data_IF_845548297032
#
_entry.id   IF_845548297032
#
_cell.length_a   1.000
_cell.length_b   1.000
_cell.length_c   1.000
_cell.angle_alpha   90.00
_cell.angle_beta   90.00
_cell.angle_gamma   90.00
#
_symmetry.space_group_name_H-M   'P 1'
#
loop_
_entity.id
_entity.type
_entity.pdbx_description
1 polymer ?
#
# COMPACT_ATOMS: atom_id res chain seq x y z
N UNK A 1 -6.54 8.63 -37.95
CA UNK A 1 -7.67 9.01 -37.42
C UNK A 1 -9.34 8.04 -37.65
N UNK A 2 -9.72 7.61 -36.95
CA UNK A 2 -10.98 6.64 -37.00
C UNK A 2 -12.03 8.08 -36.95
N UNK A 3 -12.61 8.33 -38.75
CA UNK A 3 -13.50 9.11 -39.46
C UNK A 3 -14.67 8.05 -39.21
N UNK A 4 -15.58 8.73 -38.28
CA UNK A 4 -17.01 8.35 -38.80
C UNK A 4 -17.28 8.45 -39.88
N UNK A 5 -17.24 8.00 -40.73
CA UNK A 5 -17.63 8.18 -42.52
C UNK A 5 -19.74 7.74 -42.21
N UNK A 6 -19.96 8.28 -42.66
CA UNK A 6 -21.70 8.23 -42.39
C UNK A 6 -21.98 7.78 -43.66
N UNK A 7 -21.23 7.17 -44.65
CA UNK A 7 -21.43 7.55 -46.43
C UNK A 7 -21.28 6.31 -47.00
N UNK A 8 -21.34 5.25 -46.09
CA UNK A 8 -21.34 3.47 -47.13
C UNK A 8 -22.67 3.29 -47.25
N UNK A 9 -22.83 2.54 -48.22
CA UNK A 9 -23.95 1.41 -48.76
C UNK A 9 -24.94 1.23 -48.11
N UNK A 10 -25.80 1.20 -47.76
CA UNK A 10 -26.91 0.93 -46.94
C UNK A 10 -26.45 -0.87 -46.58
N UNK A 11 -26.60 -1.10 -45.27
CA UNK A 11 -26.27 -2.52 -44.90
C UNK A 11 -24.72 -3.17 -45.15
N UNK A 12 -23.64 -2.10 -45.20
CA UNK A 12 -22.47 -2.38 -44.48
C UNK A 12 -22.18 -1.83 -43.59
N UNK A 13 -21.13 -2.51 -42.36
CA UNK A 13 -20.92 -1.96 -40.94
C UNK A 13 -19.96 -0.96 -41.36
N UNK A 14 -20.12 0.21 -40.41
CA UNK A 14 -19.01 1.45 -40.23
C UNK A 14 -17.00 0.73 -40.61
N UNK A 15 -16.48 1.64 -41.53
CA UNK A 15 -15.16 1.33 -41.76
C UNK A 15 -14.46 1.40 -40.07
N UNK A 16 -15.12 1.70 -39.22
CA UNK A 16 -14.24 1.99 -37.99
C UNK A 16 -14.49 0.45 -37.15
N UNK A 17 -15.75 -0.19 -37.89
CA UNK A 17 -15.83 -1.51 -37.06
C UNK A 17 -15.17 -2.54 -37.64
N UNK A 18 -14.43 -2.64 -39.27
CA UNK A 18 -13.52 -3.46 -39.64
C UNK A 18 -11.75 -3.44 -39.15
N UNK A 19 -11.49 -1.77 -38.98
CA UNK A 19 -10.30 -1.77 -38.20
C UNK A 19 -10.27 -2.11 -36.98
N UNK A 20 -11.10 -2.53 -36.01
CA UNK A 20 -11.58 -1.92 -34.96
C UNK A 20 -11.25 -3.78 -34.90
N UNK A 21 -11.82 -4.58 -35.69
CA UNK A 21 -11.73 -6.12 -35.62
C UNK A 21 -9.58 -6.37 -36.09
N UNK A 22 -9.07 -5.69 -36.99
CA UNK A 22 -8.10 -6.06 -37.18
C UNK A 22 -6.74 -5.75 -36.46
N UNK A 23 -7.14 -4.78 -35.42
CA UNK A 23 -6.05 -4.36 -34.22
C UNK A 23 -5.42 -5.39 -33.63
N UNK A 24 -6.75 -6.43 -32.96
CA UNK A 24 -5.96 -7.46 -32.51
C UNK A 24 -5.48 -8.30 -33.03
N UNK A 25 -5.63 -8.51 -34.30
CA UNK A 25 -4.51 -9.14 -34.63
C UNK A 25 -3.23 -8.64 -35.03
N UNK A 26 -3.19 -7.37 -35.48
CA UNK A 26 -2.05 -6.34 -35.20
C UNK A 26 -1.67 -6.58 -33.89
N UNK A 27 -2.52 -6.94 -32.52
CA UNK A 27 -1.80 -6.64 -31.53
C UNK A 27 -0.81 -7.26 -31.23
N UNK A 28 -0.90 -8.51 -31.58
CA UNK A 28 -0.01 -9.90 -31.37
C UNK A 28 1.48 -9.72 -31.80
N UNK A 29 1.61 -8.36 -32.69
CA UNK A 29 2.94 -8.36 -33.41
C UNK A 29 3.80 -6.85 -32.71
N UNK A 30 2.59 -5.96 -32.75
CA UNK A 30 3.12 -4.66 -31.98
C UNK A 30 1.89 -4.38 -31.05
N UNK A 31 2.15 -4.67 -29.37
CA UNK A 31 0.90 -4.93 -28.60
C UNK A 31 1.06 -3.67 -28.04
N UNK A 32 2.18 -2.68 -27.76
CA UNK A 32 2.19 -1.46 -26.94
C UNK A 32 1.71 -0.39 -28.25
N UNK A 33 2.09 -0.37 -29.29
CA UNK A 33 1.68 0.68 -30.06
C UNK A 33 0.33 0.80 -30.16
N UNK A 34 -0.47 -0.28 -30.33
CA UNK A 34 -1.84 -0.40 -30.43
C UNK A 34 -2.62 -0.28 -29.66
N UNK A 35 -2.16 -0.77 -28.30
CA UNK A 35 -2.49 -0.04 -27.51
C UNK A 35 -2.67 1.33 -27.06
N UNK A 36 -1.66 1.87 -27.15
CA UNK A 36 -1.23 3.38 -27.30
C UNK A 36 -2.39 4.09 -28.25
N UNK A 37 -2.34 3.47 -29.64
CA UNK A 37 -3.44 3.80 -30.36
C UNK A 37 -4.43 3.93 -29.97
N UNK A 38 -5.29 2.96 -29.05
CA UNK A 38 -6.72 2.51 -28.56
C UNK A 38 -6.61 3.69 -27.71
N UNK A 39 -5.46 3.92 -27.11
CA UNK A 39 -5.69 5.10 -25.95
C UNK A 39 -5.67 6.22 -26.19
N UNK A 40 -5.51 6.77 -27.55
CA UNK A 40 -5.67 8.04 -28.37
C UNK A 40 -7.54 8.08 -28.83
N UNK A 41 -7.33 7.02 -29.36
CA UNK A 41 -8.65 6.88 -29.99
C UNK A 41 -10.01 7.11 -28.51
N UNK A 42 -9.89 5.83 -27.79
CA UNK A 42 -10.87 6.04 -27.11
C UNK A 42 -11.58 7.27 -26.58
N UNK A 43 -11.09 7.94 -25.86
CA UNK A 43 -11.53 9.47 -25.98
C UNK A 43 -12.36 10.24 -26.95
N UNK A 44 -11.96 9.92 -28.13
CA UNK A 44 -12.13 10.66 -29.19
C UNK A 44 -13.30 9.73 -30.34
N UNK A 45 -13.60 8.75 -30.06
CA UNK A 45 -14.59 7.52 -30.80
C UNK A 45 -15.59 6.59 -29.85
N UNK A 46 -16.54 6.90 -30.08
CA UNK A 46 -18.05 6.91 -29.23
C UNK A 46 -17.76 4.96 -29.49
N UNK A 47 -17.82 4.38 -31.01
CA UNK A 47 -17.41 3.23 -31.19
C UNK A 47 -16.00 2.38 -30.54
N UNK A 48 -14.90 2.91 -30.96
CA UNK A 48 -13.57 2.55 -30.45
C UNK A 48 -13.82 2.22 -28.76
N UNK A 49 -14.39 3.02 -27.99
CA UNK A 49 -14.42 3.40 -26.65
C UNK A 49 -15.68 1.91 -26.21
N UNK A 50 -16.39 1.72 -26.90
CA UNK A 50 -17.73 1.04 -26.78
C UNK A 50 -17.04 -0.26 -26.58
N UNK A 51 -16.78 -0.72 -28.06
CA UNK A 51 -15.55 -1.93 -28.17
C UNK A 51 -14.37 -2.35 -27.20
N UNK A 52 -13.82 -1.55 -27.26
CA UNK A 52 -12.56 -1.78 -26.04
C UNK A 52 -12.92 -1.96 -24.72
N UNK A 53 -14.07 -1.33 -24.66
CA UNK A 53 -14.50 -1.42 -22.91
C UNK A 53 -15.63 -2.51 -22.96
N UNK A 54 -16.40 -3.07 -23.57
CA UNK A 54 -17.05 -4.15 -23.91
C UNK A 54 -16.22 -5.54 -23.70
N UNK A 55 -14.80 -5.42 -24.58
CA UNK A 55 -14.05 -6.85 -24.61
C UNK A 55 -12.66 -7.05 -23.71
N UNK A 56 -13.16 -6.18 -22.71
CA UNK A 56 -12.22 -5.82 -21.76
C UNK A 56 -11.63 -7.61 -20.97
N UNK A 57 -12.18 -8.15 -20.72
CA UNK A 57 -11.65 -9.74 -20.58
C UNK A 57 -11.21 -10.40 -20.94
N UNK A 58 -11.10 -10.37 -22.71
CA UNK A 58 -10.33 -10.43 -23.61
C UNK A 58 -8.68 -10.19 -23.63
N UNK A 59 -8.54 -8.90 -23.15
CA UNK A 59 -7.43 -8.06 -23.34
C UNK A 59 -6.71 -7.73 -22.22
N UNK A 60 -7.41 -7.38 -20.88
CA UNK A 60 -6.94 -6.84 -20.09
C UNK A 60 -6.11 -7.41 -19.05
N UNK A 61 -6.01 -8.64 -18.62
CA UNK A 61 -5.03 -9.46 -18.06
C UNK A 61 -4.30 -10.38 -19.03
N UNK A 62 -4.52 -10.32 -20.26
CA UNK A 62 -3.21 -10.51 -21.30
C UNK A 62 -2.13 -9.52 -21.59
N UNK A 63 -2.54 -8.28 -21.45
CA UNK A 63 -1.97 -7.27 -21.65
C UNK A 63 -0.97 -6.65 -20.00
N UNK A 64 -1.79 -6.45 -19.42
CA UNK A 64 -1.76 -5.65 -17.46
C UNK A 64 -0.92 -6.80 -17.28
N UNK A 65 -1.37 -8.24 -17.33
CA UNK A 65 -0.73 -8.74 -16.08
C UNK A 65 0.48 -9.81 -16.97
N UNK A 66 -0.33 -10.98 -17.66
CA UNK A 66 0.37 -11.33 -18.33
C UNK A 66 1.64 -11.40 -19.13
N UNK A 67 1.55 -10.37 -20.34
CA UNK A 67 2.43 -10.20 -20.90
C UNK A 67 3.84 -9.86 -20.36
N UNK A 68 5.12 -10.30 -20.78
CA UNK A 68 6.37 -9.89 -20.19
C UNK A 68 7.09 -8.87 -20.43
N UNK A 69 6.72 -7.78 -21.51
CA UNK A 69 7.51 -6.62 -21.49
C UNK A 69 6.67 -5.80 -20.78
N UNK A 70 7.27 -5.18 -20.08
CA UNK A 70 6.92 -3.96 -19.10
C UNK A 70 6.50 -2.73 -20.09
N UNK A 71 6.89 -2.53 -20.76
CA UNK A 71 6.10 -1.41 -21.50
C UNK A 71 4.70 -1.60 -22.08
N UNK A 72 4.32 -3.51 -22.70
CA UNK A 72 3.22 -3.41 -22.44
C UNK A 72 2.22 -3.48 -21.70
N UNK A 73 2.48 -3.89 -20.59
CA UNK A 73 1.70 -3.47 -19.02
C UNK A 73 1.64 -2.30 -19.14
N UNK A 74 2.57 -1.14 -18.79
CA UNK A 74 2.34 0.06 -19.01
C UNK A 74 1.07 0.92 -19.98
N UNK A 75 1.15 0.34 -21.39
CA UNK A 75 0.31 0.96 -22.20
C UNK A 75 -1.51 0.13 -22.09
N UNK A 76 -1.17 -0.82 -21.97
CA UNK A 76 -2.67 -1.11 -20.83
C UNK A 76 -3.29 -0.37 -19.86
N UNK A 77 -2.35 -0.24 -18.81
CA UNK A 77 -3.10 0.35 -17.87
C UNK A 77 -3.46 1.97 -18.41
N UNK A 78 -2.55 2.36 -19.31
CA UNK A 78 -2.93 3.96 -19.81
C UNK A 78 -4.13 3.81 -20.92
N UNK A 79 -4.74 2.50 -21.44
CA UNK A 79 -5.71 2.30 -22.14
C UNK A 79 -6.90 2.24 -21.26
N UNK A 80 -6.94 1.86 -20.17
CA UNK A 80 -8.26 1.03 -19.16
C UNK A 80 -8.29 2.82 -18.51
N UNK A 81 -7.18 3.87 -18.53
CA UNK A 81 -7.28 5.26 -18.38
C UNK A 81 -8.22 6.14 -18.96
N UNK A 82 -7.63 6.05 -20.36
CA UNK A 82 -8.07 6.63 -21.70
C UNK A 82 -9.49 6.13 -21.81
N UNK A 83 -10.25 4.74 -21.11
CA UNK A 83 -11.28 4.51 -21.14
C UNK A 83 -12.52 5.16 -20.16
N UNK A 84 -11.87 6.15 -18.82
CA UNK A 84 -12.70 6.85 -18.11
C UNK A 84 -12.74 8.20 -18.90
N UNK A 85 -14.40 8.42 -19.05
CA UNK A 85 -14.62 9.70 -19.61
C UNK A 85 -14.54 10.96 -18.80
N UNK A 86 -12.95 11.23 -18.46
CA UNK A 86 -12.74 12.81 -17.77
C UNK A 86 -11.57 13.39 -18.34
N UNK A 87 -10.85 14.27 -18.79
CA UNK A 87 -10.53 14.87 -19.22
C UNK A 87 -8.84 14.69 -17.99
N UNK A 88 -9.47 15.59 -16.71
CA UNK A 88 -9.07 15.64 -15.52
C UNK A 88 -8.20 14.31 -15.09
N UNK A 89 -8.97 12.89 -14.70
CA UNK A 89 -8.76 11.46 -14.65
C UNK A 89 -7.41 11.70 -15.77
N UNK A 90 -7.58 11.40 -16.68
CA UNK A 90 -6.54 11.47 -17.51
C UNK A 90 -5.06 11.88 -17.26
N UNK A 91 -5.37 13.26 -17.33
CA UNK A 91 -4.02 13.85 -16.94
C UNK A 91 -3.73 13.99 -15.54
N UNK A 92 -4.29 13.35 -14.62
CA UNK A 92 -3.86 13.48 -13.09
C UNK A 92 -2.74 12.37 -13.55
N UNK A 93 -3.27 10.86 -13.72
CA UNK A 93 -2.94 10.20 -13.83
C UNK A 93 -1.37 9.93 -14.43
N UNK A 94 -1.31 11.15 -15.57
CA UNK A 94 0.21 11.42 -16.33
C UNK A 94 1.10 12.32 -15.67
N UNK A 95 0.22 12.69 -14.66
CA UNK A 95 1.28 14.17 -13.85
C UNK A 95 1.89 13.60 -12.33
N UNK A 96 1.21 12.35 -12.01
CA UNK A 96 0.97 12.08 -10.17
C UNK A 96 2.47 10.79 -10.44
N UNK A 97 3.95 11.92 -10.37
CA UNK A 97 5.37 10.75 -10.21
C UNK A 97 5.13 9.76 -9.21
N UNK A 98 4.36 9.50 -8.40
CA UNK A 98 3.87 8.77 -7.36
C UNK A 98 2.75 8.04 -7.68
N UNK A 99 2.00 6.91 -8.34
CA UNK A 99 0.71 6.50 -8.83
C UNK A 99 0.22 5.40 -7.20
N UNK A 100 1.21 5.56 -5.97
CA UNK A 100 0.62 5.53 -4.80
C UNK A 100 -0.26 6.49 -3.78
N UNK A 101 -0.48 7.74 -4.52
CA UNK A 101 -1.15 7.77 -3.78
C UNK A 101 -2.83 8.32 -4.26
N UNK A 102 -3.63 7.67 -3.58
CA UNK A 102 -5.00 8.04 -4.36
C UNK A 102 -5.61 9.51 -4.54
N UNK A 103 -5.72 9.74 -5.57
CA UNK A 103 -6.45 11.36 -6.35
C UNK A 103 -8.06 11.39 -5.01
N UNK A 104 -7.32 11.80 -3.94
CA UNK A 104 -8.68 12.27 -3.42
C UNK A 104 -9.26 13.79 -3.99
N UNK A 105 -10.95 13.55 -4.01
CA UNK A 105 -11.04 15.01 -4.45
C UNK A 105 -11.41 15.34 -5.90
N UNK A 106 -11.04 14.42 -6.72
CA UNK A 106 -11.96 14.33 -8.19
C UNK A 106 -12.93 14.20 -8.79
N UNK A 107 -14.09 15.22 -8.63
CA UNK A 107 -15.51 15.06 -8.73
C UNK A 107 -15.61 14.66 -10.23
N UNK A 108 -16.47 13.37 -10.37
CA UNK A 108 -16.38 12.85 -11.63
C UNK A 108 -18.22 12.83 -11.59
N UNK A 109 -18.86 12.92 -13.50
CA UNK A 109 -20.24 12.77 -13.34
C UNK A 109 -20.83 11.18 -13.66
N UNK A 110 -21.99 11.38 -12.90
CA UNK A 110 -22.60 10.10 -12.74
C UNK A 110 -21.89 8.62 -13.98
N UNK A 111 -21.83 9.24 -15.40
CA UNK A 111 -21.94 8.46 -16.18
C UNK A 111 -20.45 7.99 -16.18
N UNK A 112 -18.99 8.72 -16.01
CA UNK A 112 -17.72 8.58 -15.92
C UNK A 112 -17.67 7.30 -14.41
N UNK A 113 -18.62 7.75 -13.95
CA UNK A 113 -18.40 7.08 -12.30
C UNK A 113 -18.81 5.46 -12.75
N UNK A 114 -20.08 4.94 -13.65
CA UNK A 114 -20.20 4.15 -14.24
C UNK A 114 -19.18 3.38 -15.15
N UNK A 115 -18.66 4.08 -15.83
CA UNK A 115 -17.27 3.46 -16.69
C UNK A 115 -16.25 3.19 -15.71
N UNK A 116 -15.97 3.85 -14.64
CA UNK A 116 -14.74 3.77 -13.80
C UNK A 116 -15.15 2.42 -13.07
N UNK A 117 -16.41 1.96 -12.35
CA UNK A 117 -17.00 1.30 -11.84
C UNK A 117 -16.96 0.04 -12.29
N UNK A 118 -17.04 0.04 -13.97
CA UNK A 118 -17.40 -1.38 -14.58
C UNK A 118 -15.45 -1.73 -14.70
N UNK A 119 -14.96 -1.02 -15.04
CA UNK A 119 -12.94 -1.01 -15.48
C UNK A 119 -12.97 -1.35 -13.91
N UNK A 120 -13.09 -0.72 -12.86
CA UNK A 120 -12.85 -1.10 -11.55
C UNK A 120 -12.99 -2.81 -10.94
N UNK A 121 -13.68 -2.86 -11.67
CA UNK A 121 -14.79 -4.48 -10.88
C UNK A 121 -13.75 -5.71 -12.01
N UNK A 122 -13.77 -5.31 -13.17
CA UNK A 122 -12.65 -6.12 -13.80
C UNK A 122 -11.50 -6.33 -13.74
N UNK A 123 -10.89 -5.70 -12.98
CA UNK A 123 -9.89 -5.52 -12.13
C UNK A 123 -9.70 -6.27 -10.80
N UNK A 124 -10.51 -6.04 -9.76
CA UNK A 124 -10.81 -6.75 -8.95
C UNK A 124 -11.22 -8.45 -9.29
N UNK A 125 -11.94 -8.50 -9.94
CA UNK A 125 -11.90 -9.90 -10.70
C UNK A 125 -10.67 -10.51 -11.11
N UNK A 126 -9.53 -9.56 -11.19
CA UNK A 126 -8.52 -10.57 -11.42
C UNK A 126 -7.42 -10.41 -10.42
N UNK A 127 -7.63 -9.93 -9.10
CA UNK A 127 -7.15 -10.93 -8.28
C UNK A 127 -6.84 -11.87 -7.87
N UNK A 128 -7.30 -12.98 -8.15
CA UNK A 128 -7.56 -14.70 -7.97
C UNK A 128 -6.78 -15.14 -9.29
N UNK A 129 -6.47 -14.56 -10.27
CA UNK A 129 -5.85 -14.63 -11.02
C UNK A 129 -4.06 -13.64 -11.31
N UNK A 130 -4.36 -12.70 -10.27
CA UNK A 130 -2.87 -12.16 -9.99
C UNK A 130 -1.79 -13.42 -9.35
N UNK A 131 -2.27 -14.28 -8.76
CA UNK A 131 -1.33 -15.11 -7.90
C UNK A 131 -0.59 -15.99 -9.05
N UNK A 132 -0.58 -15.70 -10.31
CA UNK A 132 -0.01 -16.47 -11.07
C UNK A 132 1.68 -15.90 -11.61
N UNK A 133 1.26 -14.56 -11.17
CA UNK A 133 2.35 -13.64 -11.83
C UNK A 133 3.29 -13.05 -10.60
N UNK A 134 2.94 -13.60 -9.24
CA UNK A 134 3.98 -13.08 -8.40
C UNK A 134 5.47 -13.87 -7.76
N UNK A 135 5.48 -15.15 -8.86
CA UNK A 135 7.18 -16.13 -8.96
C UNK A 135 7.74 -14.85 -9.17
N UNK A 136 9.10 -14.34 -7.99
CA UNK A 136 9.96 -13.78 -8.65
C UNK A 136 10.83 -14.12 -9.71
N UNK A 137 10.94 -15.38 -9.54
CA UNK A 137 12.13 -15.99 -10.37
C UNK A 137 11.45 -16.19 -11.64
N UNK A 138 10.45 -16.57 -12.34
CA UNK A 138 9.98 -16.22 -13.31
C UNK A 138 9.08 -14.98 -13.96
N UNK A 139 8.60 -13.89 -12.98
CA UNK A 139 8.10 -12.96 -13.63
C UNK A 139 9.13 -11.45 -13.04
N UNK A 140 9.74 -11.61 -12.21
CA UNK A 140 10.36 -10.44 -11.28
C UNK A 140 9.26 -9.95 -9.99
N UNK A 141 10.12 -8.89 -9.87
CA UNK A 141 9.58 -8.45 -8.60
C UNK A 141 8.63 -7.15 -8.84
N UNK A 142 8.31 -6.47 -10.23
CA UNK A 142 8.09 -5.42 -10.66
C UNK A 142 6.48 -6.21 -11.65
N UNK A 143 6.17 -7.05 -11.68
CA UNK A 143 5.32 -7.54 -12.54
C UNK A 143 3.60 -6.92 -12.42
N UNK A 144 3.24 -6.58 -11.50
CA UNK A 144 2.11 -6.23 -10.86
C UNK A 144 2.09 -5.32 -10.47
N UNK A 145 2.79 -4.19 -10.80
CA UNK A 145 3.46 -2.76 -9.99
C UNK A 145 1.84 -1.81 -10.78
N UNK A 146 2.01 -1.73 -12.33
CA UNK A 146 0.90 -1.20 -13.06
C UNK A 146 -0.58 -1.51 -12.48
N UNK A 147 -0.89 -2.95 -12.65
CA UNK A 147 -2.25 -2.94 -11.87
C UNK A 147 -2.60 -2.61 -10.84
N UNK A 148 -1.43 -2.69 -9.50
CA UNK A 148 -2.06 -2.02 -8.20
C UNK A 148 -2.06 -0.50 -8.11
N UNK A 149 -1.15 -0.20 -9.11
CA UNK A 149 -1.08 1.23 -9.06
C UNK A 149 -2.33 1.82 -9.84
N UNK A 150 -3.00 1.46 -10.82
CA UNK A 150 -4.09 1.20 -11.54
C UNK A 150 -5.31 0.94 -10.54
N UNK A 151 -5.18 0.17 -9.90
CA UNK A 151 -6.11 0.18 -8.86
C UNK A 151 -6.76 1.06 -7.57
N UNK A 152 -5.29 0.99 -7.38
CA UNK A 152 -4.92 2.82 -6.13
C UNK A 152 -5.44 3.71 -6.84
N UNK A 153 -5.73 3.99 -8.16
CA UNK A 153 -5.84 5.54 -8.59
C UNK A 153 -7.61 5.03 -8.73
N UNK A 154 -8.05 4.03 -9.04
CA UNK A 154 -9.75 4.18 -9.25
C UNK A 154 -10.10 4.63 -7.79
N UNK A 155 -9.27 4.72 -6.52
CA UNK A 155 -9.70 4.95 -5.57
C UNK A 155 -10.25 6.80 -5.18
N UNK A 156 -11.53 6.38 -5.94
CA UNK A 156 -11.95 8.37 -5.97
C UNK A 156 -12.44 8.24 -4.81
N UNK A 157 -13.65 7.64 -4.55
CA UNK A 157 -14.31 7.68 -3.29
C UNK A 157 -14.80 6.47 -2.23
N UNK A 158 -15.39 6.37 -1.23
CA UNK A 158 -15.96 5.16 -0.45
C UNK A 158 -16.01 4.45 -1.31
N UNK A 159 -16.83 4.35 -2.43
CA UNK A 159 -18.34 3.31 -2.94
C UNK A 159 -16.96 2.43 -3.50
N UNK A 160 -15.79 2.39 -4.34
CA UNK A 160 -14.88 2.11 -4.75
C UNK A 160 -14.29 0.95 -3.68
N UNK A 161 -13.78 1.50 -1.82
CA UNK A 161 -13.41 0.89 -1.21
C UNK A 161 -14.63 -0.28 -0.61
N UNK A 162 -15.89 0.32 -1.23
CA UNK A 162 -16.71 -1.04 -0.55
C UNK A 162 -16.47 -2.39 -1.61
N UNK A 163 -16.54 -1.68 -3.07
CA UNK A 163 -16.56 -2.43 -4.18
C UNK A 163 -15.46 -3.73 -3.68
N UNK A 164 -14.66 -3.51 -2.75
CA UNK A 164 -13.22 -4.66 -2.81
C UNK A 164 -13.96 -5.55 -2.04
N UNK A 165 -14.42 -5.08 -1.06
CA UNK A 165 -15.22 -6.22 0.07
C UNK A 165 -15.29 -7.61 -0.08
N UNK A 166 -15.63 -8.13 -1.44
CA UNK A 166 -15.83 -9.12 -2.12
C UNK A 166 -14.90 -9.85 -2.48
N UNK A 167 -14.05 -9.18 -3.06
CA UNK A 167 -12.57 -9.43 -3.26
C UNK A 167 -11.30 -9.71 -1.86
N UNK A 168 -11.53 -9.02 -0.71
CA UNK A 168 -10.57 -9.23 0.05
C UNK A 168 -9.91 -10.76 -0.04
N UNK A 169 -10.66 -11.61 0.03
CA UNK A 169 -9.68 -13.07 0.58
C UNK A 169 -8.92 -13.31 -0.75
N UNK A 170 -9.20 -12.77 -2.04
CA UNK A 170 -8.52 -13.08 -3.24
C UNK A 170 -7.04 -12.21 -3.02
N UNK A 171 -7.36 -10.92 -2.55
CA UNK A 171 -6.08 -10.24 -1.92
C UNK A 171 -5.29 -10.93 -0.59
N UNK A 172 -5.57 -11.59 0.58
CA UNK A 172 -5.37 -11.91 1.47
C UNK A 172 -4.22 -12.92 0.64
N UNK A 173 -4.82 -13.88 0.22
CA UNK A 173 -4.28 -15.06 -0.69
C UNK A 173 -3.18 -15.19 -1.62
N UNK A 174 -3.15 -13.59 -2.33
CA UNK A 174 -1.98 -13.54 -2.94
C UNK A 174 -0.82 -12.33 -2.10
N UNK A 175 -1.31 -12.11 -0.75
CA UNK A 175 -0.17 -11.67 0.11
C UNK A 175 0.45 -12.47 0.70
N UNK A 176 -0.29 -13.41 1.48
CA UNK A 176 0.13 -14.82 2.35
C UNK A 176 -0.51 -16.20 1.52
N UNK A 177 0.84 -17.06 1.34
CA UNK A 177 2.40 -16.51 1.57
C UNK A 177 3.48 -16.30 0.70
N UNK A 178 2.62 -15.96 -0.48
CA UNK A 178 3.40 -15.50 -1.59
C UNK A 178 4.25 -14.65 -1.81
N UNK A 179 3.66 -13.45 -1.41
CA UNK A 179 4.27 -11.86 -1.44
C UNK A 179 4.96 -11.61 0.28
N UNK A 180 4.42 -12.35 1.29
CA UNK A 180 5.21 -11.76 2.89
C UNK A 180 5.92 -12.66 3.26
N UNK A 181 6.35 -14.17 2.90
CA UNK A 181 6.98 -14.72 3.44
C UNK A 181 8.22 -14.52 2.58
N UNK A 182 8.43 -14.89 1.24
CA UNK A 182 9.93 -15.05 0.25
C UNK A 182 10.44 -13.98 1.22
N UNK A 183 12.13 -14.47 0.99
CA UNK A 183 13.11 -13.83 1.45
C UNK A 183 13.99 -13.12 0.52
N UNK A 184 12.82 -11.83 -0.12
CA UNK A 184 13.40 -11.10 -1.15
C UNK A 184 13.53 -9.49 -1.03
N UNK A 185 14.61 -8.84 -0.60
CA UNK A 185 14.87 -7.37 -0.33
C UNK A 185 13.91 -6.67 -0.57
N UNK A 186 13.83 -6.24 -2.21
CA UNK A 186 13.01 -5.49 -2.81
C UNK A 186 11.74 -5.95 -3.82
N UNK A 187 11.16 -5.88 -3.57
CA UNK A 187 9.79 -7.08 -3.83
C UNK A 187 8.85 -5.99 -4.12
N UNK A 188 8.96 -5.16 -5.16
CA UNK A 188 8.00 -3.65 -5.53
C UNK A 188 6.68 -4.10 -6.24
N UNK A 189 5.97 -5.56 -5.97
CA UNK A 189 4.46 -6.09 -6.15
C UNK A 189 4.16 -6.40 -5.24
N UNK A 190 4.85 -6.96 -3.97
CA UNK A 190 4.56 -6.41 -3.00
C UNK A 190 4.16 -5.03 -1.99
N UNK A 191 5.24 -4.32 -2.55
CA UNK A 191 5.16 -2.62 -2.16
C UNK A 191 3.81 -2.02 -2.58
N UNK A 192 3.70 -2.24 -3.89
CA UNK A 192 2.09 -2.14 -4.73
C UNK A 192 0.76 -2.50 -4.20
N UNK A 193 1.26 -3.79 -3.88
CA UNK A 193 0.00 -4.55 -2.95
C UNK A 193 -0.47 -3.60 -1.53
N UNK A 194 0.53 -3.57 -0.81
CA UNK A 194 0.33 -3.32 0.34
C UNK A 194 -0.12 -1.93 0.60
N UNK A 195 0.56 -0.91 -0.84
CA UNK A 195 0.09 0.72 -1.30
C UNK A 195 -1.23 0.84 -1.63
N UNK A 196 -1.76 -0.17 -2.23
CA UNK A 196 -3.18 -0.38 -2.95
C UNK A 196 -4.05 -1.00 -1.17
N UNK A 197 -3.76 -1.96 -0.81
CA UNK A 197 -4.12 -2.51 0.51
C UNK A 197 -4.81 -1.41 1.69
N UNK A 198 -3.60 -0.55 1.78
CA UNK A 198 -3.53 0.79 3.08
C UNK A 198 -4.72 1.79 2.44
N UNK A 199 -4.40 1.78 1.26
CA UNK A 199 -5.69 3.03 0.63
C UNK A 199 -7.21 2.52 0.88
N UNK A 200 -7.34 1.40 0.26
CA UNK A 200 -8.89 0.54 0.02
C UNK A 200 -9.36 0.47 1.37
N UNK A 201 -8.60 0.74 2.82
CA UNK A 201 -8.93 0.62 3.91
C UNK A 201 -8.88 1.95 4.99
N UNK A 202 -7.81 2.23 4.50
CA UNK A 202 -7.91 3.88 4.94
C UNK A 202 -9.40 4.98 4.50
N UNK A 203 -9.81 5.04 6.07
CA UNK A 203 -11.36 6.38 5.87
C UNK A 203 -12.23 5.07 5.55
N UNK A 204 -12.24 3.62 5.93
CA UNK A 204 -13.10 2.24 5.52
C UNK A 204 -12.93 1.32 6.54
N UNK A 205 -13.87 1.50 7.51
CA UNK A 205 -13.80 0.69 8.94
C UNK A 205 -14.58 -0.65 8.12
N UNK A 206 -15.58 -0.45 6.96
CA UNK A 206 -15.62 -1.69 7.12
C UNK A 206 -14.49 -2.98 5.97
N UNK A 207 -13.77 -2.42 5.53
CA UNK A 207 -12.50 -2.62 5.22
C UNK A 207 -11.63 -3.53 6.44
N UNK A 208 -11.59 -2.91 7.05
CA UNK A 208 -10.58 -3.37 7.84
C UNK A 208 -11.28 -4.23 9.04
N UNK A 209 -12.82 -4.42 9.24
CA UNK A 209 -13.62 -5.65 9.93
C UNK A 209 -13.17 -6.69 8.81
N UNK A 210 -13.14 -7.09 8.01
CA UNK A 210 -12.92 -8.26 7.25
C UNK A 210 -11.52 -8.44 7.18
N UNK A 211 -10.55 -8.11 7.80
CA UNK A 211 -9.34 -8.66 8.56
C UNK A 211 -9.35 -8.94 10.19
N UNK A 212 -9.75 -7.97 10.66
CA UNK A 212 -10.14 -8.50 12.37
C UNK A 212 -11.22 -9.64 12.51
N UNK A 213 -12.08 -9.61 11.96
CA UNK A 213 -12.93 -10.91 12.08
C UNK A 213 -12.27 -12.36 11.36
N UNK A 214 -11.33 -11.97 10.79
CA UNK A 214 -10.85 -13.31 10.35
C UNK A 214 -9.78 -14.03 11.03
N UNK A 215 -9.70 -15.13 11.68
CA UNK A 215 -8.50 -15.46 12.62
C UNK A 215 -7.24 -16.12 11.15
N UNK A 216 -7.58 -16.57 9.88
CA UNK A 216 -6.55 -16.99 9.80
C UNK A 216 -5.73 -15.40 9.02
N UNK A 217 -6.18 -14.68 8.79
CA UNK A 217 -5.47 -12.95 8.47
C UNK A 217 -5.07 -12.29 9.81
N UNK A 218 -5.56 -12.59 10.96
CA UNK A 218 -5.14 -11.73 12.60
C UNK A 218 -3.80 -12.32 12.72
N UNK A 219 -3.79 -13.57 12.90
CA UNK A 219 -2.76 -14.71 13.01
C UNK A 219 -1.45 -14.87 12.47
N UNK A 220 -1.48 -13.91 10.65
CA UNK A 220 -0.70 -14.11 9.77
C UNK A 220 -0.04 -12.66 9.21
N UNK A 221 -1.09 -11.73 9.50
CA UNK A 221 -0.87 -10.62 8.86
C UNK A 221 0.76 -9.61 9.00
N UNK A 222 0.94 -10.00 10.38
CA UNK A 222 2.65 -9.77 10.70
C UNK A 222 4.00 -10.22 10.32
N UNK A 223 3.26 -11.38 10.02
CA UNK A 223 4.45 -12.56 9.31
C UNK A 223 4.70 -11.40 7.73
N UNK A 224 5.24 -10.65 7.31
CA UNK A 224 6.05 -9.95 6.58
C UNK A 224 7.49 -10.16 6.70
N UNK A 225 8.04 -10.61 5.47
CA UNK A 225 9.20 -10.53 5.30
C UNK A 225 10.10 -9.08 5.23
N UNK A 226 11.05 -8.43 6.25
CA UNK A 226 11.44 -7.11 6.30
C UNK A 226 12.90 -7.23 6.16
N UNK A 227 13.67 -6.98 4.77
CA UNK A 227 15.53 -6.38 5.25
C UNK A 227 15.42 -5.27 5.56
N UNK A 228 16.11 -5.06 7.14
CA UNK A 228 17.05 -3.65 7.07
C UNK A 228 18.31 -3.35 6.83
N UNK A 229 18.49 -3.97 5.79
CA UNK A 229 20.10 -3.33 5.53
C UNK A 229 20.15 -1.49 5.79
N UNK A 230 20.48 -1.40 6.29
CA UNK A 230 21.36 0.44 6.46
C UNK A 230 22.14 0.94 5.67
N UNK A 231 22.79 -0.01 5.07
CA UNK A 231 23.84 0.85 4.35
C UNK A 231 23.52 0.56 2.97
N UNK A 232 22.57 -0.37 2.96
CA UNK A 232 21.66 -0.34 1.58
C UNK A 232 20.77 0.98 0.84
N UNK A 233 21.09 1.62 -0.05
CA UNK A 233 20.26 2.74 -0.54
C UNK A 233 18.60 2.15 -1.11
N UNK A 234 19.14 1.01 -1.62
CA UNK A 234 17.93 0.81 -2.42
C UNK A 234 17.40 -0.10 -1.55
N UNK A 235 17.19 -1.02 -0.51
CA UNK A 235 16.93 -1.31 0.55
C UNK A 235 15.88 -0.05 1.46
N UNK A 236 16.73 1.08 1.70
CA UNK A 236 16.51 1.53 2.46
C UNK A 236 15.50 2.57 1.93
N UNK A 237 15.24 2.87 0.53
CA UNK A 237 14.13 3.84 -0.40
C UNK A 237 12.77 2.92 -0.45
N UNK A 238 13.57 1.37 -0.73
CA UNK A 238 12.29 0.41 -0.86
C UNK A 238 11.22 0.19 0.27
N UNK A 239 11.94 0.36 1.77
CA UNK A 239 11.30 0.61 2.92
C UNK A 239 10.63 1.36 3.27
N UNK A 240 11.17 2.86 2.83
CA UNK A 240 11.36 4.56 3.01
C UNK A 240 9.65 4.02 1.99
N UNK A 241 9.27 3.45 1.13
CA UNK A 241 8.09 3.52 0.67
C UNK A 241 6.90 2.12 1.00
N UNK A 242 7.15 1.43 1.59
CA UNK A 242 6.89 -0.08 1.42
C UNK A 242 6.12 0.23 3.20
N UNK A 243 6.83 0.22 3.76
CA UNK A 243 6.71 0.34 5.59
C UNK A 243 5.92 0.88 5.82
N UNK A 244 5.76 2.51 6.00
CA UNK A 244 4.23 3.15 6.54
C UNK A 244 2.51 2.62 5.97
N UNK A 245 2.69 1.86 4.36
CA UNK A 245 1.33 1.16 3.79
C UNK A 245 1.35 -0.44 5.07
N UNK A 246 2.15 -0.54 5.05
CA UNK A 246 2.26 -2.10 6.06
C UNK A 246 1.52 -1.79 7.55
N UNK A 247 2.52 -1.09 8.13
CA UNK A 247 2.19 -0.65 9.41
C UNK A 247 1.21 0.31 9.99
N UNK A 248 0.77 1.73 8.66
CA UNK A 248 -0.51 1.78 8.44
C UNK A 248 -1.77 0.62 8.80
N UNK A 249 -1.99 -0.24 7.62
CA UNK A 249 -2.70 -1.30 7.60
C UNK A 249 -3.23 -1.73 8.95
N UNK A 250 -1.76 -2.05 10.39
CA UNK A 250 -1.74 -2.55 11.21
C UNK A 250 -2.35 -2.20 12.47
N UNK A 251 -2.04 -0.44 11.94
CA UNK A 251 -2.87 0.68 12.74
C UNK A 251 -3.64 0.46 13.10
N UNK A 252 -4.47 0.82 11.67
CA UNK A 252 -5.94 1.15 11.52
C UNK A 252 -6.76 -0.30 12.38
N UNK A 253 -6.21 -1.40 12.39
CA UNK A 253 -6.55 -2.61 12.92
C UNK A 253 -6.18 -2.67 14.13
N UNK A 254 -5.60 -2.21 14.81
CA UNK A 254 -5.63 -1.98 16.07
C UNK A 254 -6.75 -0.96 16.58
N UNK A 255 -6.90 -0.13 15.69
CA UNK A 255 -8.12 0.94 16.29
C UNK A 255 -9.27 0.55 16.26
N UNK A 256 -9.11 -0.26 15.44
CA UNK A 256 -10.56 -1.30 15.29
C UNK A 256 -11.23 -2.42 15.90
N UNK A 257 -9.91 -3.23 16.53
CA UNK A 257 -10.00 -4.10 17.13
C UNK A 257 -9.18 -4.23 18.53
N UNK A 258 -9.39 -3.87 19.63
CA UNK A 258 -8.35 -4.12 20.92
C UNK A 258 -7.59 -5.66 21.46
N UNK A 259 -8.59 -6.40 20.90
CA UNK A 259 -8.04 -7.92 20.99
C UNK A 259 -6.77 -8.08 20.20
N UNK A 260 -6.88 -7.84 18.94
CA UNK A 260 -6.02 -7.51 17.75
C UNK A 260 -4.84 -6.88 18.52
N UNK A 261 -5.15 -6.01 18.92
CA UNK A 261 -3.85 -4.65 19.93
C UNK A 261 -3.24 -5.25 20.48
N UNK A 262 -3.79 -6.19 21.70
CA UNK A 262 -2.61 -7.21 22.63
C UNK A 262 -2.31 -8.14 21.90
N UNK A 263 -2.93 -8.88 20.82
CA UNK A 263 -2.01 -10.31 20.11
C UNK A 263 -1.01 -9.48 19.38
N UNK A 264 -0.98 -8.14 19.02
CA UNK A 264 0.41 -7.85 18.16
C UNK A 264 1.36 -7.23 19.10
N UNK A 265 0.94 -6.30 20.32
CA UNK A 265 1.80 -5.85 21.05
C UNK A 265 2.66 -6.92 21.43
N UNK A 266 2.36 -8.29 21.78
CA UNK A 266 3.26 -9.59 21.62
C UNK A 266 3.85 -9.51 21.35
N UNK A 267 3.47 -8.89 19.56
CA UNK A 267 4.11 -10.04 18.46
C UNK A 267 6.04 -9.91 18.22
N UNK A 268 6.88 -11.02 17.90
CA UNK A 268 7.85 -10.84 17.82
C UNK A 268 8.77 -9.66 16.45
N UNK A 269 7.45 -9.86 15.51
CA UNK A 269 8.05 -9.23 14.22
C UNK A 269 7.48 -7.48 14.87
N UNK A 270 6.71 -7.37 15.90
CA UNK A 270 7.01 -5.76 15.82
C UNK A 270 7.59 -5.17 16.99
N UNK A 271 8.08 -6.20 18.02
CA UNK A 271 9.33 -5.80 18.55
C UNK A 271 10.61 -5.95 17.54
N UNK A 272 10.96 -6.79 16.95
CA UNK A 272 11.70 -6.61 15.91
C UNK A 272 11.79 -5.00 15.33
N UNK A 273 10.55 -4.75 14.73
CA UNK A 273 10.44 -3.36 14.18
C UNK A 273 10.77 -2.13 15.04
N UNK A 274 10.55 -2.25 16.47
CA UNK A 274 10.79 -0.99 17.01
C UNK A 274 12.07 -1.08 17.49
N UNK A 275 13.17 -2.53 17.74
CA UNK A 275 14.50 -2.63 17.64
C UNK A 275 15.36 -1.92 16.52
N UNK A 276 14.96 -2.45 15.52
CA UNK A 276 15.69 -1.94 13.87
C UNK A 276 15.29 -0.90 13.12
N UNK A 277 13.85 -0.55 13.46
CA UNK A 277 13.52 0.86 12.53
C UNK A 277 13.70 2.23 12.89
N UNK A 278 12.92 2.16 14.66
CA UNK A 278 13.23 3.33 15.40
C UNK A 278 14.26 3.94 15.25
N UNK A 279 15.47 3.61 15.41
CA UNK A 279 16.39 3.92 15.63
C UNK A 279 16.84 5.07 14.18
N UNK A 280 16.06 4.52 13.48
CA UNK A 280 16.94 4.92 11.89
C UNK A 280 15.84 6.06 11.37
N UNK A 281 15.14 6.75 12.58
CA UNK A 281 14.08 7.53 12.29
C UNK A 281 14.21 8.89 11.13
N UNK A 282 15.92 8.84 10.75
CA UNK A 282 16.23 9.73 9.40
C UNK A 282 15.85 9.01 8.13
N UNK A 283 15.71 7.68 7.97
CA UNK A 283 15.82 6.69 7.07
C UNK A 283 14.37 6.18 6.81
N UNK A 284 13.56 6.03 7.87
CA UNK A 284 12.46 5.81 7.56
C UNK A 284 11.06 6.47 8.40
N UNK A 285 11.17 7.82 8.44
CA UNK A 285 10.32 8.79 8.82
C UNK A 285 8.81 8.30 9.29
N UNK A 286 8.20 8.06 7.96
CA UNK A 286 6.98 7.64 7.93
C UNK A 286 6.52 6.33 8.72
N UNK A 287 7.50 5.16 8.11
CA UNK A 287 7.57 4.16 9.35
C UNK A 287 7.57 4.08 10.91
N UNK A 288 8.55 4.81 11.18
CA UNK A 288 8.37 5.76 12.80
C UNK A 288 7.34 5.95 12.96
N UNK A 289 6.60 6.81 12.43
CA UNK A 289 5.60 7.49 12.89
C UNK A 289 4.46 6.16 13.02
N UNK A 290 4.21 5.68 12.19
CA UNK A 290 3.15 4.46 12.14
C UNK A 290 3.81 3.10 13.31
N UNK A 291 4.67 3.03 13.80
CA UNK A 291 5.16 2.34 15.00
C UNK A 291 4.92 2.97 16.55
N UNK A 292 5.45 4.94 16.32
CA UNK A 292 5.23 5.11 17.55
C UNK A 292 3.39 5.09 17.28
N UNK A 293 2.86 5.44 16.65
CA UNK A 293 0.85 5.48 16.69
C UNK A 293 0.45 4.42 17.46
N UNK A 294 1.17 3.42 16.74
CA UNK A 294 1.19 1.55 17.57
C UNK A 294 1.27 1.54 18.97
N UNK A 295 2.72 2.01 19.26
CA UNK A 295 3.10 1.99 20.31
C UNK A 295 1.98 2.77 21.00
N UNK A 296 1.61 3.97 20.88
CA UNK A 296 0.50 4.71 22.09
C UNK A 296 -0.93 3.86 21.83
N UNK A 297 -1.15 3.11 20.65
CA UNK A 297 -2.14 2.06 21.09
C UNK A 297 -1.89 0.73 21.86
N UNK A 298 -0.91 0.07 21.77
CA UNK A 298 -0.54 -0.76 22.98
C UNK A 298 -0.67 -0.42 24.41
N UNK A 299 -0.02 1.07 24.41
CA UNK A 299 -0.23 1.74 26.05
C UNK A 299 -1.07 1.71 26.04
N UNK A 300 -2.44 2.51 25.40
CA UNK A 300 -3.78 2.96 25.58
C UNK A 300 -4.61 2.22 27.14
N UNK A 301 -4.71 2.83 28.35
CA UNK A 301 -5.48 2.00 28.91
C UNK A 301 -6.98 2.41 28.81
N UNK A 302 -8.10 1.30 29.38
CA UNK A 302 -9.95 2.16 29.38
C UNK A 302 -10.29 1.70 30.28
N UNK A 303 -11.44 2.36 30.59
CA UNK A 303 -11.84 2.13 31.98
C UNK A 303 -12.48 0.58 32.13
N UNK A 304 -12.70 -0.27 30.89
CA UNK A 304 -13.24 -1.27 31.14
C UNK A 304 -11.95 -2.29 30.88
N UNK A 305 -11.04 -2.00 31.24
CA UNK A 305 -10.16 -3.08 30.59
C UNK A 305 -9.75 -4.38 31.95
N UNK A 306 -9.99 -5.35 31.70
CA UNK A 306 -9.41 -6.64 32.34
C UNK A 306 -8.15 -6.84 32.65
N UNK A 307 -8.14 -7.11 34.09
CA UNK A 307 -6.52 -7.19 34.65
C UNK A 307 -5.44 -8.04 33.86
N UNK A 308 -6.09 -8.75 33.19
CA UNK A 308 -4.91 -9.64 31.95
C UNK A 308 -4.45 -8.61 30.98
N UNK A 309 -5.74 -7.39 30.55
CA UNK A 309 -5.15 -6.73 29.35
C UNK A 309 -4.22 -5.53 30.06
N UNK A 310 -4.29 -5.12 31.55
CA UNK A 310 -3.32 -4.18 32.52
C UNK A 310 -2.23 -4.46 32.13
N UNK A 311 -2.26 -6.05 32.42
CA UNK A 311 -1.09 -6.95 32.87
C UNK A 311 0.05 -6.79 31.31
N UNK A 312 -0.28 -7.31 30.16
CA UNK A 312 -0.19 -6.97 28.84
C UNK A 312 0.25 -5.66 28.60
N UNK A 313 -0.25 -4.20 28.81
CA UNK A 313 0.31 -3.17 28.98
C UNK A 313 1.56 -3.24 29.86
N UNK A 314 1.97 -3.61 30.62
CA UNK A 314 2.70 -3.46 31.50
C UNK A 314 3.87 -4.48 30.93
N UNK A 315 3.75 -5.57 30.31
CA UNK A 315 4.83 -6.48 29.74
C UNK A 315 5.32 -5.77 28.41
N UNK A 316 4.60 -5.37 27.68
CA UNK A 316 4.68 -4.68 26.40
C UNK A 316 5.86 -3.67 26.99
N UNK A 317 5.82 -2.34 27.59
CA UNK A 317 6.06 -1.15 28.64
C UNK A 317 7.53 -2.04 28.80
N UNK A 318 7.93 -2.49 29.65
CA UNK A 318 8.47 -3.33 30.21
C UNK A 318 9.44 -3.74 29.08
N UNK A 319 9.43 -4.56 28.18
CA UNK A 319 9.97 -5.00 27.13
C UNK A 319 10.55 -4.34 25.97
N UNK A 320 9.52 -3.13 26.01
CA UNK A 320 9.90 -2.38 24.70
C UNK A 320 10.98 -1.37 25.75
N UNK A 321 10.53 -1.00 26.67
CA UNK A 321 11.63 -0.22 27.77
C UNK A 321 13.03 -0.53 27.71
N UNK A 322 12.87 -1.76 28.20
CA UNK A 322 14.27 -2.41 28.14
C UNK A 322 15.04 -2.87 26.82
N UNK A 323 14.53 -2.65 25.86
CA UNK A 323 14.74 -2.88 24.49
C UNK A 323 15.37 -1.67 24.10
N UNK A 324 14.93 -0.46 23.86
CA UNK A 324 15.50 0.82 24.09
C UNK A 324 16.93 1.29 24.83
N UNK A 325 17.27 0.54 26.16
CA UNK A 325 18.00 1.16 26.94
C UNK A 325 19.32 0.21 26.81
N UNK A 326 19.02 -1.04 25.95
CA UNK A 326 19.80 -1.69 25.61
C UNK A 326 20.53 -1.40 23.99
N UNK A 327 19.33 -1.18 23.38
CA UNK A 327 20.04 -0.92 21.73
C UNK A 327 20.45 0.42 21.23
N UNK A 328 19.60 1.86 21.85
CA UNK A 328 20.11 2.99 21.63
C UNK A 328 20.94 3.56 22.08
N UNK A 329 21.43 4.57 21.13
CA UNK A 329 22.74 4.78 21.62
C UNK A 329 22.33 6.62 21.77
N UNK A 330 22.11 7.18 22.98
CA UNK A 330 21.82 8.25 23.62
C UNK A 330 22.03 9.31 23.14
N UNK A 331 23.43 9.46 21.96
CA UNK A 331 24.04 10.91 21.29
C UNK A 331 23.25 10.72 19.95
N UNK A 332 23.18 9.76 19.16
CA UNK A 332 22.74 9.60 18.17
C UNK A 332 20.93 9.43 17.62
N UNK A 333 20.47 8.95 19.19
CA UNK A 333 19.26 8.41 19.33
C UNK A 333 17.73 8.99 19.92
N UNK A 334 18.81 10.33 20.67
CA UNK A 334 18.02 10.90 21.43
C UNK A 334 16.50 11.69 20.73
N UNK A 335 16.43 11.75 20.07
CA UNK A 335 14.83 12.04 19.40
C UNK A 335 13.62 10.77 19.91
N UNK A 336 14.64 9.77 19.00
CA UNK A 336 13.75 8.51 19.60
C UNK A 336 13.42 8.03 20.64
N UNK A 337 14.67 8.29 21.45
CA UNK A 337 14.68 7.80 22.90
C UNK A 337 13.30 8.58 23.80
N UNK A 338 13.30 10.00 23.70
CA UNK A 338 12.29 11.35 24.26
C UNK A 338 11.02 10.37 23.47
N UNK A 339 10.75 10.29 22.01
CA UNK A 339 9.46 10.12 21.47
C UNK A 339 8.62 8.62 22.58
N UNK A 340 9.88 7.84 22.53
CA UNK A 340 9.23 6.48 23.64
C UNK A 340 8.88 6.80 24.43
N UNK A 341 9.93 7.85 25.41
CA UNK A 341 9.93 7.62 26.71
C UNK A 341 8.20 8.49 27.00
N UNK A 342 7.92 9.62 26.04
CA UNK A 342 6.85 10.31 26.23
C UNK A 342 5.44 9.15 26.25
N UNK A 343 5.25 8.32 25.48
CA UNK A 343 4.91 7.10 25.49
C UNK A 343 4.55 6.17 26.71
N UNK A 344 5.56 5.89 26.94
CA UNK A 344 6.16 4.70 27.57
C UNK A 344 6.23 4.96 29.25
N UNK A 345 6.66 5.93 29.38
CA UNK A 345 6.77 6.71 31.23
C UNK A 345 5.92 7.36 31.73
N UNK A 346 4.64 6.79 32.14
CA UNK A 346 3.22 7.33 32.62
C UNK A 346 3.29 7.04 33.96
N UNK A 347 3.75 5.82 34.50
CA UNK A 347 3.75 5.46 35.93
C UNK A 347 5.07 5.65 36.98
N UNK A 348 5.31 5.56 37.84
CA UNK A 348 6.56 5.42 38.66
C UNK A 348 7.02 4.55 38.72
N UNK A 349 6.67 3.51 37.86
CA UNK A 349 6.92 1.75 38.06
C UNK A 349 8.02 1.59 37.05
N UNK A 350 7.12 2.90 35.94
CA UNK A 350 7.79 2.96 34.50
C UNK A 350 9.11 3.52 34.95
N UNK A 351 9.21 4.68 35.47
CA UNK A 351 10.11 5.69 35.73
C UNK A 351 11.26 4.74 36.18
N UNK A 352 10.92 4.04 37.33
CA UNK A 352 11.80 3.18 38.57
C UNK A 352 12.46 1.99 37.72
N UNK A 353 11.94 1.48 36.63
CA UNK A 353 12.19 0.55 35.57
C UNK A 353 13.55 1.45 34.81
N UNK A 354 12.95 2.46 34.50
CA UNK A 354 14.37 3.44 33.69
C UNK A 354 15.46 3.24 34.43
N UNK A 355 15.31 4.18 35.25
CA UNK A 355 16.91 4.27 36.94
C UNK A 355 17.30 3.26 37.10
N UNK A 356 16.75 1.79 37.83
CA UNK A 356 17.35 0.89 37.64
C UNK A 356 18.31 -0.30 36.21
N UNK A 357 17.60 -0.14 35.36
CA UNK A 357 18.38 -0.46 34.33
C UNK A 357 19.34 0.94 33.59
N UNK A 358 20.02 1.63 34.69
CA UNK A 358 21.01 2.79 33.76
C UNK A 358 20.62 3.60 33.13
N UNK A 359 19.74 3.84 32.61
CA UNK A 359 18.90 4.88 31.36
C UNK A 359 18.66 6.09 32.10
N UNK A 360 19.03 6.56 33.24
CA UNK A 360 20.20 7.99 33.96
C UNK A 360 21.52 8.26 33.13
N UNK A 361 22.56 7.44 32.81
CA UNK A 361 23.33 7.33 32.64
C UNK A 361 22.84 7.53 30.85
N UNK A 362 22.43 6.81 29.84
CA UNK A 362 21.66 7.34 28.68
C UNK A 362 20.99 8.47 28.74
N UNK A 363 20.26 9.13 29.51
CA UNK A 363 19.57 10.19 29.48
C UNK A 363 20.66 11.46 29.63
N UNK A 364 21.47 11.31 30.72
CA UNK A 364 22.78 12.31 30.69
C UNK A 364 23.54 12.77 29.69
N UNK A 365 23.74 11.73 28.66
CA UNK A 365 24.60 11.72 27.72
C UNK A 365 23.52 12.48 26.33
N UNK A 366 22.20 12.60 26.89
CA UNK A 366 21.51 13.71 25.61
C UNK A 366 21.33 14.81 26.41
N UNK A 367 21.40 14.92 27.61
CA UNK A 367 21.20 16.32 28.55
C UNK A 367 22.96 17.28 28.11
N UNK A 368 24.09 16.73 27.44
CA UNK A 368 25.01 16.83 27.19
C UNK A 368 24.80 18.06 26.13
N UNK A 369 24.11 16.99 24.71
CA UNK A 369 23.79 18.28 23.74
C UNK A 369 23.18 19.38 23.67
N UNK A 370 22.09 19.01 24.64
CA UNK A 370 21.09 20.81 25.06
C UNK A 370 21.85 21.93 24.76
N UNK A 371 22.92 22.34 25.52
CA UNK A 371 23.98 23.48 25.56
C UNK A 371 24.00 24.12 24.39
N UNK A 372 24.39 22.42 23.62
CA UNK A 372 25.33 23.22 22.28
C UNK A 372 23.97 23.61 20.97
N UNK A 373 22.96 23.44 21.60
CA UNK A 373 21.92 23.70 20.66
C UNK A 373 20.78 25.01 20.74
N UNK A 374 21.22 25.12 22.31
CA UNK A 374 20.30 26.48 22.88
C UNK A 374 21.30 27.66 22.78
N UNK A 375 22.41 27.50 22.95
CA UNK A 375 23.86 28.30 22.75
C UNK A 375 24.19 29.07 20.87
N UNK A 376 23.30 28.53 20.47
CA UNK A 376 23.47 29.03 18.77
C UNK A 376 22.56 30.12 18.44
N UNK A 377 21.60 30.57 19.30
CA UNK A 377 20.80 31.46 19.15
C UNK A 377 21.17 32.80 20.46
N UNK A 378 22.18 33.40 20.31
CA UNK A 378 22.48 34.88 20.17
C UNK A 378 22.55 35.91 19.10
#
# INVERSE_FOLDING_TARGET
MLMEFAGGPPGMPPFASYILQRIWEVIEYNPSQCLDWLAVQTPRNKLAHSWVLQNMENWVERFLLAHNYPRVRTSAAYLLVSLIPSNSFRQMFRSTRSLHIPTRDLPLSPDTTVVLHQVYNVLLGLLSRAKLYVDAAVHGTTKLVPYFSFMTYCLISKTEKLMFSTYFMDLWNLFQPKLSEPAIATNHNKQALLSFWYNVCADCPENIRLIVQNPVVTKNIAFNYILADHDDQDVVLFNRGMLPAYYGILRLCCEQSPAFTRQLASHQNIQWAFKNLTPHASQYPGAVEELFNLMQLFTAQRPDMREEELDDIKHFKKTTISCYLRCLDGRSCWTTLISAFRVLLESDEDRLLVVFNRGLILMTEVNIILPFLVNGCH
#
